data_IF_064078295979
#
_entry.id   IF_064078295979
#
_cell.length_a   1.000
_cell.length_b   1.000
_cell.length_c   1.000
_cell.angle_alpha   90.00
_cell.angle_beta   90.00
_cell.angle_gamma   90.00
#
_symmetry.space_group_name_H-M   'P 1'
#
loop_
_entity.id
_entity.type
_entity.pdbx_description
1 polymer ?
#
# COMPACT_ATOMS: atom_id res chain seq x y z
N UNK A 1 -59.69 -29.18 19.98
CA UNK A 1 -58.71 -28.80 20.81
C UNK A 1 -57.94 -27.60 20.23
N UNK A 2 -57.94 -26.54 21.00
CA UNK A 2 -56.92 -25.85 21.58
C UNK A 2 -57.40 -24.65 21.79
N UNK A 3 -57.63 -24.86 23.32
CA UNK A 3 -58.32 -23.64 23.93
C UNK A 3 -57.13 -22.87 24.20
N UNK A 4 -57.72 -21.13 24.48
CA UNK A 4 -56.79 -20.11 24.13
C UNK A 4 -57.29 -19.02 25.10
N UNK A 5 -57.77 -18.46 26.29
CA UNK A 5 -58.72 -17.89 26.70
C UNK A 5 -57.79 -16.39 26.82
N UNK A 6 -58.44 -15.46 27.18
CA UNK A 6 -57.50 -14.09 27.14
C UNK A 6 -57.51 -13.90 28.59
N UNK A 7 -55.93 -13.01 29.30
CA UNK A 7 -55.81 -12.52 30.63
C UNK A 7 -56.01 -11.11 30.61
N UNK A 8 -56.21 -10.97 31.51
CA UNK A 8 -56.77 -8.92 31.37
C UNK A 8 -55.67 -8.11 32.18
N UNK A 9 -55.95 -6.86 31.45
CA UNK A 9 -54.97 -5.56 31.83
C UNK A 9 -54.81 -5.42 33.14
N UNK A 10 -53.91 -5.24 33.70
CA UNK A 10 -53.64 -4.13 34.76
C UNK A 10 -52.29 -3.33 34.52
N UNK A 11 -53.04 -2.11 34.76
CA UNK A 11 -52.03 -0.62 34.93
C UNK A 11 -52.84 -0.23 35.73
N UNK A 12 -52.14 0.65 36.59
CA UNK A 12 -50.57 1.37 36.56
C UNK A 12 -50.58 1.63 38.22
N UNK A 13 -48.87 1.82 38.50
CA UNK A 13 -48.69 2.73 39.79
C UNK A 13 -47.10 2.88 39.96
N UNK A 14 -46.56 4.08 39.52
CA UNK A 14 -45.76 5.00 40.47
C UNK A 14 -44.66 4.67 41.31
N UNK A 15 -43.49 5.08 41.56
CA UNK A 15 -42.62 5.96 40.39
C UNK A 15 -41.11 6.37 41.50
N UNK A 16 -40.59 6.92 40.82
CA UNK A 16 -39.09 7.66 41.55
C UNK A 16 -37.97 6.91 40.80
N UNK A 17 -36.61 7.59 39.85
CA UNK A 17 -36.13 8.28 40.13
C UNK A 17 -35.27 8.60 38.73
N UNK A 18 -35.22 10.17 38.73
CA UNK A 18 -33.95 10.65 37.83
C UNK A 18 -32.74 10.12 38.22
N UNK A 19 -31.82 10.27 37.07
CA UNK A 19 -30.21 10.01 37.05
C UNK A 19 -29.70 9.64 35.88
N UNK A 20 -29.94 10.72 34.28
CA UNK A 20 -28.65 10.85 34.27
C UNK A 20 -27.29 10.19 33.96
N UNK A 21 -27.02 9.81 32.71
CA UNK A 21 -25.14 10.59 31.89
C UNK A 21 -25.54 9.22 31.04
N UNK A 22 -25.60 10.03 29.76
CA UNK A 22 -25.62 9.01 28.84
C UNK A 22 -24.79 10.05 27.36
N UNK A 23 -24.10 11.05 27.79
CA UNK A 23 -23.54 12.19 27.11
C UNK A 23 -22.26 12.48 27.01
N UNK A 24 -21.64 11.78 27.64
CA UNK A 24 -20.06 11.27 27.37
C UNK A 24 -18.97 10.53 26.58
N UNK A 25 -20.24 9.52 26.11
CA UNK A 25 -19.14 8.92 24.67
C UNK A 25 -19.20 9.26 23.55
N UNK A 26 -20.22 9.99 23.27
CA UNK A 26 -20.21 10.30 21.99
C UNK A 26 -19.72 11.78 21.54
N UNK A 27 -18.97 12.57 22.50
CA UNK A 27 -18.44 14.16 22.27
C UNK A 27 -17.19 13.63 21.67
N UNK A 28 -15.91 12.42 22.15
CA UNK A 28 -15.07 12.42 22.08
C UNK A 28 -14.61 11.64 20.41
N UNK A 29 -16.09 11.28 19.90
CA UNK A 29 -15.39 10.82 18.53
C UNK A 29 -15.85 11.95 17.12
N UNK A 30 -16.65 13.23 17.97
CA UNK A 30 -16.88 14.07 16.85
C UNK A 30 -16.04 14.95 16.73
N UNK A 31 -15.30 15.05 18.27
CA UNK A 31 -13.90 16.60 18.32
C UNK A 31 -12.73 16.23 17.61
N UNK A 32 -12.26 14.72 16.95
CA UNK A 32 -11.24 14.41 16.61
C UNK A 32 -11.28 14.54 14.67
N UNK A 33 -12.23 15.56 14.14
CA UNK A 33 -12.39 15.45 12.56
C UNK A 33 -12.34 16.63 12.19
N UNK A 34 -11.64 17.79 12.55
CA UNK A 34 -11.46 19.06 12.40
C UNK A 34 -10.43 19.86 12.52
N UNK A 35 -9.20 19.24 12.07
CA UNK A 35 -8.15 20.39 11.64
C UNK A 35 -6.64 19.33 11.37
N UNK A 36 -7.00 18.50 9.89
CA UNK A 36 -5.97 17.97 9.20
C UNK A 36 -5.84 18.48 7.46
N UNK A 37 -6.10 19.71 7.27
CA UNK A 37 -5.97 20.14 6.04
C UNK A 37 -4.77 20.72 5.66
N UNK A 38 -4.58 21.19 6.59
CA UNK A 38 -3.11 22.46 6.71
C UNK A 38 -1.49 21.59 6.81
N UNK A 39 -1.73 20.63 6.54
CA UNK A 39 -0.41 19.55 6.69
C UNK A 39 0.48 19.36 5.90
N UNK A 40 0.13 19.71 4.23
CA UNK A 40 0.78 19.72 3.22
C UNK A 40 1.98 20.85 3.11
N UNK A 41 2.29 21.92 3.98
CA UNK A 41 2.80 22.95 3.95
C UNK A 41 3.91 22.82 4.89
N UNK A 42 4.36 22.11 5.71
CA UNK A 42 5.60 22.51 6.39
C UNK A 42 6.20 20.71 6.48
N UNK A 43 7.11 20.13 5.23
CA UNK A 43 7.78 19.67 5.30
C UNK A 43 9.66 20.28 5.23
N UNK A 44 10.20 20.20 6.72
CA UNK A 44 11.91 20.73 6.58
C UNK A 44 12.24 20.57 5.24
N UNK A 45 12.68 21.60 4.69
CA UNK A 45 13.49 20.73 2.96
C UNK A 45 15.39 20.20 3.99
N UNK A 46 14.57 19.08 3.35
CA UNK A 46 16.45 18.03 4.22
C UNK A 46 17.50 18.81 3.12
N UNK A 47 18.19 19.83 4.49
CA UNK A 47 19.28 20.36 3.83
C UNK A 47 20.92 18.85 3.37
N UNK A 48 21.15 19.00 2.23
CA UNK A 48 22.07 18.19 1.88
C UNK A 48 22.86 17.70 2.73
N UNK A 49 22.60 16.19 3.12
CA UNK A 49 24.43 15.70 3.06
C UNK A 49 24.66 14.49 2.05
N UNK A 50 25.69 15.15 1.04
CA UNK A 50 26.56 15.04 0.18
C UNK A 50 27.41 13.64 0.97
N UNK A 51 27.53 12.52 0.29
CA UNK A 51 28.40 11.38 0.24
C UNK A 51 28.57 10.80 1.31
N UNK A 52 28.09 9.33 1.59
CA UNK A 52 28.80 8.34 1.45
C UNK A 52 27.42 6.88 1.60
N UNK A 53 26.46 7.09 1.17
CA UNK A 53 26.02 5.89 1.02
C UNK A 53 25.52 5.32 -0.59
N UNK A 54 26.48 5.33 -1.36
CA UNK A 54 26.48 4.34 -2.41
C UNK A 54 27.39 2.97 -2.29
N UNK A 55 27.54 3.07 -1.09
CA UNK A 55 28.26 1.77 -0.14
C UNK A 55 27.42 0.62 0.25
N UNK A 56 25.63 1.32 0.61
CA UNK A 56 24.63 0.18 1.41
C UNK A 56 23.90 -0.28 0.91
N UNK A 57 23.52 0.30 -0.50
CA UNK A 57 22.63 -0.24 -1.30
C UNK A 57 23.21 -1.69 -1.74
N UNK A 58 21.87 -2.81 -1.40
CA UNK A 58 22.32 -4.29 -1.90
C UNK A 58 22.73 -3.93 -3.50
N UNK A 59 23.86 -4.85 -4.07
CA UNK A 59 24.01 -4.48 -5.45
C UNK A 59 22.47 -4.33 -6.23
N UNK A 60 22.36 -3.18 -6.66
CA UNK A 60 21.64 -2.40 -7.30
C UNK A 60 22.00 -2.92 -8.93
N UNK A 61 21.54 -3.36 -9.66
CA UNK A 61 22.29 -3.87 -10.93
C UNK A 61 21.89 -2.29 -11.77
N UNK A 62 22.95 -1.79 -12.48
CA UNK A 62 22.66 -0.34 -12.76
C UNK A 62 21.68 0.14 -14.10
N UNK A 63 20.71 -1.34 -13.79
CA UNK A 63 19.33 -1.24 -15.05
C UNK A 63 17.83 -1.67 -14.31
N UNK A 64 18.29 -1.52 -12.85
CA UNK A 64 16.76 -2.27 -12.10
C UNK A 64 16.04 -1.20 -11.31
N UNK A 65 15.02 -1.52 -11.65
CA UNK A 65 14.15 -0.38 -11.12
C UNK A 65 13.29 -1.14 -9.70
N UNK A 66 12.66 -0.24 -8.94
CA UNK A 66 12.28 -0.34 -7.90
C UNK A 66 10.88 0.24 -8.03
N UNK A 67 9.88 -1.21 -7.74
CA UNK A 67 8.14 -0.88 -7.52
C UNK A 67 8.34 -1.09 -6.03
N UNK A 68 6.94 -0.48 -5.63
CA UNK A 68 6.98 -0.06 -4.35
C UNK A 68 5.24 -0.05 -4.28
N UNK A 69 4.95 -0.51 -2.89
CA UNK A 69 3.48 -0.60 -2.72
C UNK A 69 3.03 -2.04 -2.68
N UNK A 70 1.68 -2.46 -2.10
CA UNK A 70 0.86 -3.40 -2.39
C UNK A 70 0.70 -4.01 -4.04
N UNK A 71 -0.22 -2.85 -4.20
CA UNK A 71 -0.72 -3.37 -5.85
C UNK A 71 0.16 -3.22 -6.97
N UNK A 72 1.13 -2.58 -7.31
CA UNK A 72 2.36 -2.19 -7.92
C UNK A 72 3.11 -3.92 -8.48
N UNK A 73 3.69 -3.98 -6.98
CA UNK A 73 4.41 -5.35 -6.59
C UNK A 73 3.30 -6.30 -7.28
N UNK A 74 1.99 -6.85 -6.31
CA UNK A 74 1.37 -7.33 -6.62
C UNK A 74 0.95 -7.94 -7.93
N UNK A 75 0.91 -6.83 -8.92
CA UNK A 75 0.78 -6.67 -10.57
C UNK A 75 2.00 -7.42 -11.12
N UNK A 76 3.28 -6.86 -10.66
CA UNK A 76 4.40 -6.94 -11.53
C UNK A 76 4.58 -8.70 -11.18
N UNK A 77 4.67 -9.25 -9.71
CA UNK A 77 4.45 -10.36 -9.71
C UNK A 77 3.82 -11.52 -10.58
N UNK A 78 2.54 -10.87 -10.69
CA UNK A 78 1.23 -11.53 -10.78
C UNK A 78 1.58 -12.16 -12.65
N UNK A 79 1.84 -11.08 -13.36
CA UNK A 79 1.95 -10.91 -14.52
C UNK A 79 3.41 -11.03 -15.14
N UNK A 80 4.54 -11.28 -14.06
CA UNK A 80 5.91 -11.80 -14.13
C UNK A 80 6.43 -10.98 -16.01
N UNK A 81 6.30 -9.90 -16.40
CA UNK A 81 6.92 -9.76 -17.48
C UNK A 81 7.86 -8.77 -17.37
N UNK A 82 8.56 -9.32 -16.11
CA UNK A 82 9.95 -8.63 -16.15
C UNK A 82 10.53 -9.53 -15.47
N UNK A 83 12.05 -9.20 -15.49
CA UNK A 83 12.93 -10.20 -14.45
C UNK A 83 12.53 -9.30 -12.81
N UNK A 84 11.98 -10.30 -11.99
CA UNK A 84 11.70 -9.95 -10.74
C UNK A 84 13.11 -10.40 -9.68
N UNK A 85 13.78 -9.63 -9.04
CA UNK A 85 15.21 -9.63 -8.94
C UNK A 85 15.00 -9.96 -7.05
N UNK A 86 14.59 -9.05 -6.07
CA UNK A 86 14.54 -9.13 -4.80
C UNK A 86 13.22 -8.27 -4.52
N UNK A 87 12.32 -8.96 -3.39
CA UNK A 87 11.46 -8.12 -2.62
C UNK A 87 11.86 -7.82 -1.09
N UNK A 88 11.74 -6.89 -0.57
CA UNK A 88 12.03 -6.36 0.70
C UNK A 88 10.58 -6.40 1.14
N UNK A 89 10.63 -6.98 2.24
CA UNK A 89 9.53 -6.72 3.15
C UNK A 89 9.58 -6.32 4.46
N UNK A 90 9.15 -4.87 4.96
CA UNK A 90 8.91 -4.29 5.91
C UNK A 90 8.68 -5.40 7.33
N UNK A 91 9.43 -5.52 8.35
CA UNK A 91 8.51 -6.44 9.29
C UNK A 91 8.67 -5.61 10.38
N UNK A 92 7.98 -4.30 10.31
CA UNK A 92 7.63 -4.06 12.01
C UNK A 92 6.54 -4.35 12.74
N UNK A 93 6.77 -4.19 13.67
CA UNK A 93 5.66 -4.61 15.15
C UNK A 93 3.88 -4.83 14.54
N UNK A 94 3.33 -4.30 13.87
CA UNK A 94 2.41 -4.67 12.76
C UNK A 94 1.98 -5.62 11.87
N UNK A 95 3.07 -6.23 11.12
CA UNK A 95 3.26 -6.41 10.19
C UNK A 95 3.28 -8.37 10.60
N UNK A 96 2.87 -9.28 11.22
CA UNK A 96 2.34 -10.73 11.83
C UNK A 96 2.28 -11.64 10.46
N UNK A 97 1.95 -11.20 9.36
CA UNK A 97 1.21 -12.17 8.29
C UNK A 97 2.11 -12.78 7.97
N UNK A 98 2.50 -13.95 8.20
CA UNK A 98 3.22 -14.62 7.73
C UNK A 98 1.89 -15.48 6.34
N UNK A 99 0.86 -15.48 6.19
CA UNK A 99 0.26 -15.80 4.53
C UNK A 99 0.05 -14.78 4.33
N UNK A 100 0.87 -13.62 4.13
CA UNK A 100 1.14 -12.31 3.13
C UNK A 100 0.73 -13.17 1.37
N UNK A 101 0.27 -12.95 0.64
CA UNK A 101 -0.19 -13.08 -0.87
C UNK A 101 1.26 -13.14 -1.92
N UNK A 102 1.15 -11.65 -1.27
CA UNK A 102 2.75 -11.57 -2.01
C UNK A 102 3.63 -11.92 -1.85
N UNK A 103 4.22 -12.86 -0.56
CA UNK A 103 5.50 -13.40 -0.19
C UNK A 103 5.11 -14.35 -1.12
N UNK A 104 3.77 -15.63 -1.14
CA UNK A 104 3.47 -17.14 -1.75
C UNK A 104 3.87 -16.48 -3.15
N UNK A 105 3.46 -15.45 -3.76
CA UNK A 105 3.41 -15.05 -5.56
C UNK A 105 4.84 -14.90 -5.58
N UNK A 106 5.81 -14.12 -4.81
CA UNK A 106 7.15 -13.92 -4.93
C UNK A 106 8.06 -15.56 -4.62
N UNK A 107 7.80 -16.08 -3.54
CA UNK A 107 8.36 -17.58 -3.28
C UNK A 107 8.25 -18.41 -4.86
N UNK A 108 6.73 -18.59 -5.37
CA UNK A 108 6.36 -19.27 -6.84
C UNK A 108 6.95 -18.69 -7.71
N UNK A 109 7.86 -17.33 -7.97
CA UNK A 109 8.88 -16.98 -8.84
C UNK A 109 10.20 -17.25 -8.63
N UNK A 110 10.56 -17.76 -7.60
CA UNK A 110 12.18 -17.95 -6.97
C UNK A 110 12.43 -16.67 -6.85
N UNK A 111 11.83 -15.41 -6.29
CA UNK A 111 12.16 -14.07 -6.00
C UNK A 111 13.33 -14.34 -4.83
N UNK A 112 14.35 -13.58 -4.61
CA UNK A 112 14.95 -13.47 -3.14
C UNK A 112 13.87 -12.79 -2.25
N UNK A 113 13.49 -13.10 -1.21
CA UNK A 113 13.01 -12.22 -0.39
C UNK A 113 14.14 -11.71 0.92
N UNK A 114 14.14 -10.61 1.13
CA UNK A 114 14.44 -10.03 2.50
C UNK A 114 13.90 -9.26 3.40
N UNK A 115 13.59 -10.00 4.56
CA UNK A 115 13.00 -9.54 5.25
C UNK A 115 13.13 -8.36 6.52
N UNK A 116 13.39 -6.96 6.36
CA UNK A 116 13.45 -5.48 6.40
C UNK A 116 13.11 -5.14 7.99
N UNK A 117 14.13 -5.42 8.87
CA UNK A 117 13.50 -4.55 10.30
C UNK A 117 13.54 -3.38 10.65
N UNK A 118 13.20 -2.49 11.52
CA UNK A 118 13.16 -1.30 11.75
C UNK A 118 13.85 -0.38 11.84
N UNK A 119 14.85 -1.10 11.67
CA UNK A 119 16.56 -0.10 12.54
C UNK A 119 16.83 0.19 10.71
N UNK A 120 16.50 -0.56 9.97
CA UNK A 120 17.12 -1.00 8.25
C UNK A 120 15.73 -0.32 7.25
N UNK A 121 14.77 0.54 7.94
CA UNK A 121 13.33 0.88 7.26
C UNK A 121 14.06 2.21 5.88
N UNK A 122 14.88 2.97 6.51
CA UNK A 122 15.64 3.90 5.54
C UNK A 122 16.22 3.86 4.22
N UNK A 123 16.28 2.00 4.45
CA UNK A 123 16.71 1.57 2.80
C UNK A 123 15.94 1.29 1.96
N UNK A 124 14.78 0.92 2.68
CA UNK A 124 13.29 0.86 1.62
C UNK A 124 12.73 2.86 1.20
N UNK A 125 12.96 3.42 2.64
CA UNK A 125 13.01 4.86 1.96
C UNK A 125 13.71 5.29 0.57
N UNK A 126 15.15 4.88 0.85
CA UNK A 126 15.55 5.12 -0.50
C UNK A 126 15.62 4.69 -1.66
N UNK A 127 14.79 3.58 -1.89
CA UNK A 127 14.69 2.48 -2.93
C UNK A 127 13.55 3.41 -3.53
N UNK A 128 12.46 3.52 -2.24
CA UNK A 128 10.88 4.39 -2.97
C UNK A 128 11.46 5.88 -3.36
N UNK A 129 12.73 6.65 -3.19
CA UNK A 129 12.79 7.95 -3.59
C UNK A 129 11.80 9.22 -2.20
N UNK A 130 11.86 8.53 -1.21
CA UNK A 130 10.91 9.16 0.15
C UNK A 130 9.44 8.80 -0.52
N UNK A 131 9.00 7.89 -1.37
CA UNK A 131 7.55 7.63 -1.55
C UNK A 131 6.96 6.91 -0.25
N UNK A 132 5.44 6.72 0.10
CA UNK A 132 4.99 5.93 0.43
C UNK A 132 5.12 4.20 0.04
N UNK A 133 5.90 3.16 0.35
CA UNK A 133 6.30 2.08 -0.15
C UNK A 133 5.13 1.33 0.40
N UNK A 134 4.41 1.64 1.87
CA UNK A 134 3.73 0.29 2.07
C UNK A 134 4.09 -0.91 2.94
N UNK A 135 5.65 -0.56 3.27
CA UNK A 135 6.40 -1.72 3.19
C UNK A 135 6.08 -2.80 2.52
N UNK A 136 6.32 -2.30 1.64
CA UNK A 136 7.03 -3.62 0.32
C UNK A 136 7.75 -2.85 -0.74
N UNK A 137 8.57 -3.39 -1.10
CA UNK A 137 10.00 -3.08 -2.36
C UNK A 137 10.35 -3.94 -3.03
N UNK A 138 10.42 -3.89 -4.13
CA UNK A 138 10.44 -5.29 -5.26
C UNK A 138 11.50 -4.74 -6.37
N UNK A 139 12.27 -4.79 -6.30
CA UNK A 139 13.40 -4.84 -7.34
C UNK A 139 13.03 -5.98 -8.48
N UNK A 140 13.05 -4.72 -9.78
CA UNK A 140 12.93 -5.15 -11.02
C UNK A 140 13.43 -5.16 -12.38
N UNK A 141 13.60 -5.82 -13.36
CA UNK A 141 13.88 -5.06 -14.69
C UNK A 141 12.72 -3.98 -15.35
N UNK A 142 13.26 -2.95 -15.89
CA UNK A 142 13.02 -2.25 -16.53
C UNK A 142 11.55 -3.33 -17.88
N UNK A 143 10.59 -2.35 -17.45
CA UNK A 143 9.70 -3.13 -18.45
C UNK A 143 9.68 -3.28 -20.11
N UNK A 144 9.65 -4.51 -20.56
CA UNK A 144 9.83 -4.46 -22.00
C UNK A 144 8.92 -3.26 -22.81
N UNK A 145 9.32 -2.58 -23.21
CA UNK A 145 8.92 -1.91 -24.10
C UNK A 145 8.90 -1.79 -25.61
N UNK A 146 7.51 -2.75 -26.24
CA UNK A 146 7.59 -2.70 -27.69
C UNK A 146 8.73 -1.30 -28.56
N UNK A 147 9.43 -1.95 -29.33
CA UNK A 147 10.52 -0.81 -30.03
C UNK A 147 9.22 -0.54 -30.59
N UNK A 148 8.89 1.13 -30.60
CA UNK A 148 8.34 2.21 -31.26
C UNK A 148 9.20 2.60 -32.41
N UNK A 149 8.79 2.65 -33.90
CA UNK A 149 9.81 2.96 -35.32
C UNK A 149 9.07 4.32 -35.44
N UNK A 150 7.74 4.68 -35.62
CA UNK A 150 7.35 5.73 -36.23
C UNK A 150 5.92 5.64 -35.62
N UNK A 151 5.26 7.20 -35.54
CA UNK A 151 3.63 7.01 -35.75
C UNK A 151 3.64 7.82 -37.08
N UNK A 152 2.44 6.55 -37.31
CA UNK A 152 2.01 6.87 -38.86
C UNK A 152 0.83 8.17 -38.92
N UNK A 153 0.47 8.65 -40.10
CA UNK A 153 -0.39 9.59 -40.31
C UNK A 153 -2.03 9.27 -39.18
N UNK A 154 -2.24 10.69 -38.62
CA UNK A 154 -3.50 10.43 -37.32
C UNK A 154 -4.96 10.00 -38.59
N UNK A 155 -5.50 9.43 -38.13
CA UNK A 155 -7.20 8.74 -38.90
C UNK A 155 -7.97 9.28 -37.47
N UNK A 156 -9.51 9.23 -38.20
CA UNK A 156 -10.25 9.29 -36.66
C UNK A 156 -10.47 8.84 -35.39
N UNK A 157 -9.87 7.64 -35.80
CA UNK A 157 -9.54 6.87 -34.53
C UNK A 157 -8.71 6.86 -33.67
N UNK A 158 -7.59 7.27 -34.24
CA UNK A 158 -6.00 7.94 -33.85
C UNK A 158 -5.39 8.02 -34.36
N UNK A 159 -3.82 7.08 -34.27
CA UNK A 159 -2.76 7.16 -35.57
C UNK A 159 -2.11 5.81 -35.58
N UNK A 160 -1.67 5.48 -36.48
CA UNK A 160 -1.74 4.24 -36.97
C UNK A 160 0.18 3.85 -36.47
N UNK A 161 0.50 2.63 -36.15
CA UNK A 161 1.83 2.65 -35.63
C UNK A 161 2.64 1.99 -36.09
N UNK A 162 3.89 2.44 -36.52
CA UNK A 162 5.09 1.28 -36.98
C UNK A 162 5.75 0.84 -35.74
N UNK A 163 6.08 -0.35 -35.60
CA UNK A 163 6.43 -1.87 -34.64
C UNK A 163 8.07 -2.32 -35.70
N UNK A 164 9.19 -2.06 -34.48
CA UNK A 164 10.35 -2.67 -35.25
C UNK A 164 10.26 -4.23 -34.66
N UNK A 165 10.60 -5.03 -35.41
CA UNK A 165 10.90 -6.07 -35.20
C UNK A 165 12.01 -6.56 -33.99
N UNK A 166 11.64 -6.98 -32.93
CA UNK A 166 13.00 -7.51 -31.94
C UNK A 166 13.82 -8.94 -32.10
N UNK A 167 14.79 -8.74 -32.54
CA UNK A 167 15.79 -9.97 -33.33
C UNK A 167 16.09 -10.43 -31.72
#
# INVERSE_FOLDING_TARGET
TSDYTPRERRSPAAGRSFGHSDVTKQRARDELREEDEDAFSHRPAFKGRTNNFAATLPQSTAASQFLFGRWPVTAALKEARRKLYHLYVYAGSNRRDANDPVRTLAQKHGVRITVVPESEQHIMDNMSKGRPHNGLVLEVSPLPQLPLVSLGPVTEDGYTVEIAHQM
#
